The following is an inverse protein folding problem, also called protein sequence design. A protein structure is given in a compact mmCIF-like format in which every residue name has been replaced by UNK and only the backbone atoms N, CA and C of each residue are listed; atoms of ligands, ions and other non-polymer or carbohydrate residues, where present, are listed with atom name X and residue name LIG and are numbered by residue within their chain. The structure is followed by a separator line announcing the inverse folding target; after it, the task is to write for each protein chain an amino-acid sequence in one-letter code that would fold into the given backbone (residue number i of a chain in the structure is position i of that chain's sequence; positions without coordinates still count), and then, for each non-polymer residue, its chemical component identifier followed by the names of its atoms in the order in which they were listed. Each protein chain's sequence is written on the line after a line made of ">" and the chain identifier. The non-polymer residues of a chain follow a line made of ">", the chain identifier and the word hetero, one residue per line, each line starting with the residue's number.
data_IF_760489034217
#
_entry.id   IF_760489034217
#
_cell.length_a   1.000
_cell.length_b   1.000
_cell.length_c   1.000
_cell.angle_alpha   90.00
_cell.angle_beta   90.00
_cell.angle_gamma   90.00
#
_symmetry.space_group_name_H-M   'P 1'
#
loop_
_entity.id
_entity.type
_entity.pdbx_description
1 polymer ?
#
# COMPACT_ATOMS: atom_id res chain seq x y z
N UNK A 1 11.07 10.90 -22.43
CA UNK A 1 10.83 11.91 -21.68
C UNK A 1 12.39 12.37 -20.76
N UNK A 2 13.12 13.38 -21.20
CA UNK A 2 14.13 13.13 -20.84
C UNK A 2 13.99 14.88 -19.43
N UNK A 3 14.77 14.30 -18.64
CA UNK A 3 14.95 15.44 -17.36
C UNK A 3 16.44 15.90 -16.89
N UNK A 4 16.31 17.36 -18.07
CA UNK A 4 17.95 17.74 -17.53
C UNK A 4 17.93 18.25 -16.51
N UNK A 5 19.35 18.01 -15.68
CA UNK A 5 19.50 18.74 -14.44
C UNK A 5 19.90 20.24 -14.57
N UNK A 6 20.40 20.49 -15.80
CA UNK A 6 21.18 21.71 -15.61
C UNK A 6 20.20 22.79 -15.96
N UNK A 7 19.05 23.13 -16.11
CA UNK A 7 17.86 23.72 -15.53
C UNK A 7 16.97 24.12 -15.58
N UNK A 8 16.44 24.55 -14.23
CA UNK A 8 14.99 24.13 -14.40
C UNK A 8 14.45 25.92 -14.75
N UNK A 9 14.47 25.90 -16.19
CA UNK A 9 13.58 26.96 -16.31
C UNK A 9 12.71 27.77 -16.56
N UNK A 10 11.53 26.52 -15.54
CA UNK A 10 9.95 27.16 -15.52
C UNK A 10 9.91 27.94 -14.32
N UNK A 11 10.28 28.48 -13.41
CA UNK A 11 10.11 29.41 -12.05
C UNK A 11 11.10 29.68 -11.88
N UNK A 12 11.04 30.52 -10.99
CA UNK A 12 12.02 31.81 -10.15
C UNK A 12 12.24 30.91 -9.17
N UNK A 13 13.73 31.49 -8.89
CA UNK A 13 13.91 30.76 -7.91
C UNK A 13 13.27 31.21 -6.38
N UNK A 14 12.90 32.06 -6.01
CA UNK A 14 12.08 32.03 -4.78
C UNK A 14 10.38 31.11 -5.11
N UNK A 15 10.79 30.41 -6.26
CA UNK A 15 9.06 29.87 -6.14
C UNK A 15 8.99 28.75 -5.02
N UNK A 16 7.52 28.34 -5.10
CA UNK A 16 7.22 27.04 -4.12
C UNK A 16 6.69 25.98 -4.74
N UNK A 17 7.34 25.01 -4.91
CA UNK A 17 6.72 23.83 -5.37
C UNK A 17 6.53 22.71 -4.32
N UNK A 18 5.13 22.35 -4.52
CA UNK A 18 5.16 21.64 -3.21
C UNK A 18 4.48 19.93 -4.29
N UNK A 19 5.06 19.20 -3.82
CA UNK A 19 4.97 17.87 -4.05
C UNK A 19 3.81 16.96 -3.45
N UNK A 20 3.06 16.56 -3.30
CA UNK A 20 2.65 15.54 -2.65
C UNK A 20 2.89 13.86 -3.45
N UNK A 21 2.37 12.93 -2.23
CA UNK A 21 2.12 11.60 -2.45
C UNK A 21 1.55 11.03 -1.70
N UNK A 22 0.09 11.32 -1.93
CA UNK A 22 -1.20 10.34 -1.52
C UNK A 22 -1.25 8.68 -2.01
N UNK A 23 -0.86 8.20 -0.71
CA UNK A 23 -0.22 6.72 -1.05
C UNK A 23 -1.32 6.22 0.22
N UNK A 24 -1.43 4.79 0.17
CA UNK A 24 -2.28 3.55 0.82
C UNK A 24 -2.52 3.85 2.14
N UNK A 25 -1.52 4.10 2.79
CA UNK A 25 -0.40 4.18 4.00
C UNK A 25 -0.41 5.37 4.40
N UNK A 26 0.34 6.47 3.51
CA UNK A 26 0.78 7.74 4.13
C UNK A 26 0.40 8.80 3.49
N UNK A 27 0.63 9.80 3.65
CA UNK A 27 0.34 11.30 2.86
C UNK A 27 1.67 11.82 2.94
N UNK A 28 2.56 12.20 2.23
CA UNK A 28 3.91 12.23 2.07
C UNK A 28 3.70 14.23 1.49
N UNK A 29 4.39 14.75 1.92
CA UNK A 29 4.70 16.01 1.41
C UNK A 29 6.48 16.47 1.21
N UNK A 30 6.58 17.06 0.28
CA UNK A 30 7.69 17.92 0.34
C UNK A 30 7.55 19.50 -0.78
N UNK A 31 7.99 20.60 0.15
CA UNK A 31 8.02 21.87 -0.36
C UNK A 31 9.69 22.46 -0.94
N UNK A 32 9.61 22.40 -2.36
CA UNK A 32 10.86 22.77 -2.59
C UNK A 32 10.70 24.36 -2.79
N UNK A 33 11.97 24.60 -3.33
CA UNK A 33 12.16 26.10 -3.62
C UNK A 33 12.83 25.81 -5.52
N UNK A 34 12.60 26.79 -6.18
CA UNK A 34 12.91 27.18 -7.21
C UNK A 34 14.25 26.50 -7.87
N UNK A 35 14.81 26.41 -7.31
CA UNK A 35 16.88 25.56 -6.97
C UNK A 35 16.34 23.65 -7.33
N UNK A 36 15.29 23.57 -6.62
CA UNK A 36 15.64 22.13 -6.29
C UNK A 36 15.75 21.73 -4.60
N UNK A 37 15.58 23.03 -4.06
CA UNK A 37 16.48 22.49 -2.45
C UNK A 37 15.01 22.24 -1.59
N UNK A 38 14.56 21.68 -0.80
CA UNK A 38 13.68 21.21 0.21
C UNK A 38 13.56 21.99 1.40
N UNK A 39 12.84 23.12 1.41
CA UNK A 39 12.34 24.02 2.37
C UNK A 39 11.39 23.05 3.84
N UNK A 40 10.64 22.05 3.11
CA UNK A 40 9.59 21.42 3.98
C UNK A 40 9.48 20.07 3.74
N UNK A 41 9.55 19.08 4.42
CA UNK A 41 8.78 17.45 4.27
C UNK A 41 8.82 16.89 5.50
N UNK A 42 7.94 16.42 5.00
CA UNK A 42 6.78 15.44 5.78
C UNK A 42 6.18 13.78 5.52
N UNK A 43 6.33 12.91 6.26
CA UNK A 43 6.21 11.69 6.05
C UNK A 43 5.24 11.06 6.84
N UNK A 44 3.81 11.20 6.99
CA UNK A 44 2.50 11.21 7.72
C UNK A 44 1.81 9.78 7.31
N UNK A 45 1.57 8.81 8.18
CA UNK A 45 0.85 8.15 8.03
C UNK A 45 -0.72 7.92 8.81
N UNK A 46 -1.35 7.69 7.69
CA UNK A 46 -2.75 8.22 7.92
C UNK A 46 -4.03 7.78 8.40
N UNK A 47 -3.55 6.13 8.86
CA UNK A 47 -4.39 4.97 9.26
C UNK A 47 -5.54 5.19 8.94
N UNK A 48 -5.91 5.20 7.49
CA UNK A 48 -7.56 5.55 6.42
C UNK A 48 -8.05 6.56 6.79
N UNK A 49 -7.72 7.64 7.16
CA UNK A 49 -8.04 8.81 7.32
C UNK A 49 -7.10 10.12 6.25
N UNK A 50 -6.83 9.76 5.01
CA UNK A 50 -5.64 10.53 3.97
C UNK A 50 -5.99 11.87 4.20
N UNK A 51 -7.54 12.29 3.79
CA UNK A 51 -7.80 13.69 4.09
C UNK A 51 -7.76 14.79 5.03
N UNK A 52 -7.89 13.92 6.20
CA UNK A 52 -7.74 14.46 7.58
C UNK A 52 -6.17 14.47 7.38
N UNK A 53 -5.63 14.01 7.55
CA UNK A 53 -4.20 14.07 7.69
C UNK A 53 -3.68 15.42 6.97
N UNK A 54 -3.95 15.25 5.65
CA UNK A 54 -3.74 16.23 3.90
C UNK A 54 -4.57 17.74 4.97
N UNK A 55 -5.47 17.72 5.25
CA UNK A 55 -6.10 19.04 5.93
C UNK A 55 -5.34 19.64 7.04
N UNK A 56 -4.47 19.11 7.86
CA UNK A 56 -3.65 19.32 8.53
C UNK A 56 -2.56 19.91 8.40
N UNK A 57 -1.84 18.96 7.74
CA UNK A 57 -0.55 19.02 6.95
C UNK A 57 -0.44 20.71 5.93
N UNK A 58 -1.65 20.73 4.99
CA UNK A 58 -1.77 22.14 4.37
C UNK A 58 -1.99 23.41 5.10
N UNK A 59 -2.84 23.17 6.16
CA UNK A 59 -2.67 24.54 7.26
C UNK A 59 -1.81 24.58 8.20
N UNK A 60 -1.01 23.66 8.24
CA UNK A 60 0.60 24.05 8.81
C UNK A 60 1.33 24.46 8.01
N UNK A 61 1.27 24.10 6.50
CA UNK A 61 2.32 24.96 5.50
C UNK A 61 1.68 25.98 5.25
N UNK A 62 0.05 26.38 4.68
CA UNK A 62 0.19 27.77 4.51
C UNK A 62 -0.14 28.95 4.95
N UNK A 63 0.32 28.44 6.33
CA UNK A 63 0.75 29.75 7.26
C UNK A 63 2.18 30.37 7.21
N UNK A 64 3.01 29.57 6.59
CA UNK A 64 4.06 29.92 6.77
C UNK A 64 4.64 30.38 4.96
N UNK A 65 4.20 29.60 3.89
CA UNK A 65 4.27 29.51 2.27
C UNK A 65 2.88 29.84 1.79
N UNK A 66 3.65 30.83 1.16
CA UNK A 66 2.93 31.57 -0.40
C UNK A 66 2.81 31.43 -1.44
N UNK A 67 1.96 31.68 -2.26
CA UNK A 67 2.77 31.89 -3.95
C UNK A 67 3.14 30.20 -4.32
N UNK A 68 2.24 29.09 -3.51
CA UNK A 68 2.61 27.64 -3.93
C UNK A 68 2.44 26.75 -5.48
N UNK A 69 3.09 26.41 -5.87
CA UNK A 69 2.57 24.99 -7.49
C UNK A 69 2.56 24.37 -6.55
N UNK A 70 1.34 23.19 -6.93
CA UNK A 70 1.44 21.74 -6.80
C UNK A 70 1.65 20.92 -7.59
N UNK A 71 2.37 20.09 -6.94
CA UNK A 71 2.15 18.80 -8.10
C UNK A 71 1.54 17.30 -6.89
N UNK A 72 0.68 15.95 -7.66
CA UNK A 72 0.37 15.15 -7.03
C UNK A 72 0.51 13.95 -7.74
N UNK A 73 1.07 13.13 -6.64
CA UNK A 73 1.37 11.70 -6.85
C UNK A 73 0.11 10.26 -6.45
N UNK A 74 1.06 8.90 -6.44
CA UNK A 74 0.02 8.46 -5.36
C UNK A 74 -1.79 7.72 -5.95
N UNK A 75 -1.96 6.74 -5.29
CA UNK A 75 -3.31 6.08 -5.43
C UNK A 75 -4.81 7.29 -5.14
N UNK A 76 -4.38 8.60 -4.66
CA UNK A 76 -5.22 9.50 -4.27
C UNK A 76 -5.13 10.39 -5.34
N UNK A 77 -4.16 10.64 -6.53
CA UNK A 77 -3.48 11.62 -6.98
C UNK A 77 -4.71 12.34 -7.91
N UNK A 78 -5.45 11.90 -8.31
CA UNK A 78 -6.77 12.60 -9.64
C UNK A 78 -7.25 13.37 -8.95
N UNK A 79 -7.96 12.57 -7.91
CA UNK A 79 -9.27 13.64 -6.78
C UNK A 79 -8.54 14.92 -6.11
N UNK A 80 -7.38 14.53 -5.29
CA UNK A 80 -6.54 15.85 -4.67
C UNK A 80 -6.25 16.57 -5.95
N UNK A 81 -5.54 16.46 -6.73
CA UNK A 81 -4.93 17.58 -7.78
C UNK A 81 -6.42 18.58 -8.54
N UNK A 82 -7.50 17.55 -8.56
CA UNK A 82 -8.63 18.45 -8.63
C UNK A 82 -9.24 19.52 -8.27
N UNK A 83 -8.87 18.74 -6.64
CA UNK A 83 -9.07 19.90 -5.60
C UNK A 83 -8.70 20.67 -5.18
N UNK A 84 -7.71 20.68 -5.20
CA UNK A 84 -6.28 21.72 -4.91
C UNK A 84 -5.70 22.38 -5.61
N UNK A 85 -6.36 21.96 -7.15
CA UNK A 85 -5.68 22.94 -8.32
C UNK A 85 -4.03 22.53 -8.48
N UNK A 86 -3.92 21.10 -8.43
CA UNK A 86 -2.39 21.12 -8.73
C UNK A 86 -2.58 20.22 -10.05
N UNK A 87 -1.48 19.78 -10.26
CA UNK A 87 -0.91 18.93 -11.31
C UNK A 87 -0.88 17.29 -10.87
N UNK A 88 -1.44 16.48 -11.58
CA UNK A 88 -1.80 15.05 -11.66
C UNK A 88 -0.34 14.18 -12.08
N UNK A 89 0.46 13.99 -11.45
CA UNK A 89 1.62 13.12 -11.89
C UNK A 89 1.60 11.84 -11.67
N UNK A 90 2.06 10.76 -12.75
CA UNK A 90 1.53 9.57 -12.65
C UNK A 90 3.39 8.88 -11.69
N UNK A 91 3.16 7.64 -11.17
CA UNK A 91 3.76 7.45 -9.71
C UNK A 91 5.03 6.78 -10.06
N UNK A 92 5.22 6.01 -11.54
CA UNK A 92 6.36 5.74 -12.12
C UNK A 92 7.04 6.72 -12.75
N UNK A 93 6.55 7.77 -13.39
CA UNK A 93 7.39 9.13 -13.99
C UNK A 93 7.75 9.97 -12.85
N UNK A 94 7.30 10.06 -11.74
CA UNK A 94 7.36 10.71 -10.23
C UNK A 94 8.57 10.08 -9.90
N UNK A 95 8.53 8.90 -9.88
CA UNK A 95 9.99 7.55 -9.66
C UNK A 95 11.08 7.99 -10.27
N UNK A 96 11.12 8.23 -11.88
CA UNK A 96 11.85 8.66 -12.44
C UNK A 96 12.45 10.13 -12.24
N UNK A 97 11.66 10.67 -12.11
CA UNK A 97 12.52 12.52 -11.71
C UNK A 97 13.22 12.34 -10.49
N UNK A 98 12.23 11.73 -9.48
CA UNK A 98 13.33 11.64 -8.26
C UNK A 98 14.67 10.88 -8.10
N UNK A 99 14.58 9.79 -8.90
CA UNK A 99 16.11 9.24 -9.10
C UNK A 99 16.96 9.94 -10.17
N UNK A 100 16.37 10.72 -11.06
CA UNK A 100 17.03 11.24 -12.48
C UNK A 100 17.73 12.87 -11.36
N UNK A 101 17.42 13.23 -10.44
CA UNK A 101 17.97 14.45 -9.65
C UNK A 101 18.49 13.69 -8.25
N UNK A 102 18.37 12.77 -7.36
CA UNK A 102 18.49 12.30 -6.21
C UNK A 102 19.36 11.80 -6.22
N UNK A 103 19.19 10.72 -7.16
CA UNK A 103 19.92 8.98 -7.26
C UNK A 103 20.57 8.93 -8.98
N UNK A 104 21.09 9.91 -9.23
CA UNK A 104 21.66 9.58 -10.40
C UNK A 104 22.70 8.56 -11.29
N UNK A 105 23.33 7.78 -9.71
CA UNK A 105 23.82 6.74 -10.29
C UNK A 105 22.82 5.59 -10.53
N UNK A 106 21.62 6.01 -10.07
CA UNK A 106 20.87 4.91 -10.09
C UNK A 106 20.77 4.26 -11.60
N UNK A 107 20.89 2.70 -12.02
CA UNK A 107 19.83 2.27 -12.90
C UNK A 107 18.69 1.24 -12.89
N UNK A 108 18.23 1.05 -11.83
CA UNK A 108 16.82 0.76 -11.03
C UNK A 108 16.57 1.29 -10.00
N UNK A 109 14.97 1.46 -9.79
CA UNK A 109 14.55 1.89 -8.71
C UNK A 109 13.75 0.68 -8.27
N UNK A 110 13.72 0.21 -7.18
CA UNK A 110 12.71 -0.65 -6.32
C UNK A 110 11.63 -0.11 -5.22
N UNK A 111 10.34 0.17 -5.74
CA UNK A 111 9.69 1.10 -4.71
C UNK A 111 8.55 -0.17 -4.11
N UNK A 112 8.31 -0.19 -3.25
CA UNK A 112 7.69 -0.53 -2.16
C UNK A 112 6.68 -0.28 -1.00
N UNK A 113 5.64 0.05 -1.68
CA UNK A 113 4.62 0.93 -1.38
C UNK A 113 3.66 0.43 0.03
N UNK A 114 2.56 0.61 -0.01
CA UNK A 114 1.76 -0.47 1.42
C UNK A 114 0.98 -1.17 0.69
N UNK A 115 0.16 -0.68 -0.97
CA UNK A 115 -0.57 -1.82 -1.31
C UNK A 115 0.39 -2.10 -2.47
N UNK A 116 0.96 -1.91 -3.50
CA UNK A 116 1.88 -1.74 -4.63
C UNK A 116 3.09 -1.59 -4.45
N UNK A 117 4.04 -2.22 -5.66
CA UNK A 117 5.66 -2.34 -5.77
C UNK A 117 6.01 -2.36 -7.21
N UNK A 118 6.90 -1.47 -6.96
CA UNK A 118 7.41 -1.38 -8.35
C UNK A 118 8.98 -1.41 -8.88
N UNK A 119 9.26 -1.70 -9.93
CA UNK A 119 10.85 -2.12 -10.66
C UNK A 119 10.64 -1.11 -11.79
N UNK A 120 11.61 -0.24 -11.55
CA UNK A 120 11.71 0.88 -12.89
C UNK A 120 13.18 0.10 -13.34
N UNK A 121 13.59 0.14 -14.43
CA UNK A 121 14.37 -0.08 -14.97
C UNK A 121 14.56 1.85 -15.99
N UNK A 122 16.00 2.67 -15.66
CA UNK A 122 16.66 3.33 -16.21
C UNK A 122 17.54 2.96 -16.81
N UNK A 123 17.95 4.39 -17.88
CA UNK A 123 19.14 4.42 -19.08
C UNK A 123 19.53 6.04 -18.88
N UNK A 124 21.01 6.67 -19.02
CA UNK A 124 21.10 7.76 -19.36
C UNK A 124 20.05 8.43 -20.37
N UNK A 125 19.63 9.66 -20.09
CA UNK A 125 18.98 10.45 -21.28
C UNK A 125 19.95 11.02 -22.14
N UNK A 126 21.12 11.07 -21.97
CA UNK A 126 22.09 11.70 -22.95
C UNK A 126 23.30 12.37 -22.15
N UNK A 127 24.23 12.86 -23.01
CA UNK A 127 25.52 13.72 -21.97
C UNK A 127 24.73 15.10 -21.03
N UNK A 128 24.68 14.21 -19.80
CA UNK A 128 24.09 15.47 -18.82
C UNK A 128 22.62 15.68 -18.43
N UNK A 129 21.55 15.22 -19.17
CA UNK A 129 20.31 15.06 -19.35
C UNK A 129 19.41 13.92 -18.17
N UNK A 130 20.46 14.01 -17.20
CA UNK A 130 19.79 12.53 -16.25
C UNK A 130 19.61 11.79 -16.25
N UNK A 131 18.16 10.91 -16.11
CA UNK A 131 17.90 9.74 -16.40
C UNK A 131 16.22 9.28 -17.15
N UNK A 132 16.42 8.43 -18.05
CA UNK A 132 15.05 8.27 -18.41
C UNK A 132 13.91 6.73 -18.00
N UNK A 133 13.11 6.54 -18.29
CA UNK A 133 12.19 5.24 -18.19
C UNK A 133 12.69 4.51 -19.34
N UNK A 134 13.50 3.68 -19.03
CA UNK A 134 13.74 2.25 -20.09
C UNK A 134 11.89 1.19 -19.94
N UNK A 135 12.28 0.68 -18.98
CA UNK A 135 10.98 -0.77 -18.75
C UNK A 135 10.60 -0.23 -16.86
N UNK A 136 9.10 -0.45 -17.33
CA UNK A 136 8.95 -1.20 -15.44
C UNK A 136 7.92 -2.68 -15.41
N UNK A 137 7.73 -2.78 -14.11
CA UNK A 137 6.74 -3.50 -13.94
C UNK A 137 5.93 -2.97 -12.35
N UNK A 138 4.84 -3.57 -11.81
CA UNK A 138 3.94 -3.21 -10.77
C UNK A 138 3.35 -4.24 -10.88
N UNK A 139 3.20 -4.64 -9.22
CA UNK A 139 2.56 -5.29 -8.85
C UNK A 139 1.43 -5.57 -9.02
N UNK A 140 0.60 -6.52 -9.46
CA UNK A 140 -0.89 -6.85 -10.12
C UNK A 140 -1.71 -7.25 -8.23
N UNK A 141 -2.50 -6.17 -7.88
CA UNK A 141 -3.19 -6.59 -6.68
C UNK A 141 -2.77 -7.38 -6.02
N UNK A 142 -1.52 -7.86 -5.60
CA UNK A 142 -1.20 -8.87 -4.70
C UNK A 142 -0.83 -8.48 -3.22
N UNK A 143 -0.94 -8.35 -2.48
CA UNK A 143 -0.58 -7.97 -0.52
C UNK A 143 0.81 -8.52 -0.54
N UNK A 144 1.16 -9.80 -1.17
CA UNK A 144 2.40 -10.50 -0.33
C UNK A 144 3.76 -10.00 -0.88
N UNK A 145 3.91 -8.69 -1.33
CA UNK A 145 4.50 -8.22 -1.98
C UNK A 145 4.54 -6.54 -1.22
N UNK A 146 4.30 -6.39 -0.71
CA UNK A 146 3.94 -5.10 -0.19
C UNK A 146 4.27 -5.14 1.28
N UNK A 147 3.97 -3.29 1.66
CA UNK A 147 4.07 -3.09 3.19
C UNK A 147 3.46 -3.58 3.89
N UNK A 148 1.92 -3.51 3.67
CA UNK A 148 0.79 -3.68 4.06
C UNK A 148 0.11 -5.26 4.93
N UNK A 149 1.47 -6.79 4.06
CA UNK A 149 1.54 -7.36 4.35
C UNK A 149 2.13 -7.31 5.70
N UNK A 150 3.35 -6.90 6.00
CA UNK A 150 4.54 -6.88 6.70
C UNK A 150 3.10 -6.16 8.22
N UNK A 151 2.87 -4.77 8.07
CA UNK A 151 1.55 -4.01 9.28
C UNK A 151 1.10 -5.22 9.98
N UNK A 152 0.29 -5.91 8.75
CA UNK A 152 -0.29 -6.85 9.14
C UNK A 152 0.12 -8.16 10.43
N UNK A 153 1.24 -8.79 9.63
CA UNK A 153 1.71 -9.51 10.60
C UNK A 153 2.57 -8.86 11.79
N UNK A 154 2.89 -7.60 11.89
CA UNK A 154 3.75 -6.95 13.06
C UNK A 154 2.79 -7.33 13.83
N UNK A 155 1.22 -6.59 13.77
CA UNK A 155 -0.01 -6.63 14.60
C UNK A 155 -0.01 -7.52 15.36
N UNK A 156 -0.10 -8.97 14.50
CA UNK A 156 -0.48 -10.30 14.97
C UNK A 156 0.74 -10.62 15.60
N UNK A 157 1.72 -10.28 15.44
CA UNK A 157 3.55 -10.58 16.65
C UNK A 157 3.21 -9.92 17.35
N UNK A 158 2.37 -8.85 17.81
CA UNK A 158 2.46 -7.64 19.13
C UNK A 158 3.51 -6.96 18.89
N UNK A 159 4.45 -6.89 17.29
CA UNK A 159 5.97 -5.55 17.18
C UNK A 159 5.09 -4.70 16.98
N UNK A 160 5.60 -3.68 16.93
CA UNK A 160 5.62 -2.05 16.32
C UNK A 160 6.56 -2.12 15.06
N UNK A 161 6.05 -1.68 14.02
CA UNK A 161 6.45 -2.20 12.35
C UNK A 161 7.43 -1.16 12.35
N UNK A 162 7.62 0.08 12.70
CA UNK A 162 8.45 1.12 12.45
C UNK A 162 9.53 0.92 13.14
N UNK A 163 9.91 0.43 14.99
CA UNK A 163 11.13 0.49 16.08
C UNK A 163 11.33 -1.23 15.97
N UNK A 164 10.18 -2.01 16.09
CA UNK A 164 10.65 -3.04 16.32
C UNK A 164 10.64 -4.45 15.52
N UNK A 165 10.14 -4.47 14.34
CA UNK A 165 10.21 -5.49 13.47
C UNK A 165 11.06 -5.61 12.47
N UNK A 166 12.11 -4.70 12.12
CA UNK A 166 13.12 -4.79 11.48
C UNK A 166 14.36 -5.33 12.09
N UNK A 167 14.22 -4.35 13.14
CA UNK A 167 15.53 -5.12 14.59
C UNK A 167 15.47 -6.71 14.76
N UNK A 168 14.13 -7.13 15.00
CA UNK A 168 13.59 -8.09 15.55
C UNK A 168 14.07 -9.41 13.72
N UNK A 169 13.96 -8.60 12.84
CA UNK A 169 14.53 -9.74 11.59
C UNK A 169 15.90 -9.41 11.51
N UNK A 170 16.52 -8.45 11.69
CA UNK A 170 18.23 -8.65 11.74
C UNK A 170 18.74 -9.80 13.21
N UNK A 171 18.37 -9.84 14.37
CA UNK A 171 18.70 -10.77 15.30
C UNK A 171 18.38 -11.91 15.12
N UNK A 172 17.83 -12.61 13.96
CA UNK A 172 17.35 -13.70 12.98
C UNK A 172 18.83 -14.79 12.90
N UNK A 173 19.13 -15.61 13.61
CA UNK A 173 20.18 -17.15 13.46
C UNK A 173 19.44 -18.04 12.02
N UNK A 174 18.13 -18.20 12.01
CA UNK A 174 17.94 -19.03 10.98
C UNK A 174 16.25 -18.34 10.83
N UNK A 175 16.38 -17.89 9.52
CA UNK A 175 15.16 -17.28 9.00
C UNK A 175 14.25 -18.22 8.49
N UNK A 176 12.68 -18.39 9.33
CA UNK A 176 11.84 -19.30 9.07
C UNK A 176 10.98 -19.94 7.57
N UNK A 177 11.36 -20.31 7.05
CA UNK A 177 10.29 -20.90 5.75
C UNK A 177 8.99 -20.83 5.62
N UNK A 178 9.03 -19.63 5.11
CA UNK A 178 7.44 -18.84 5.10
C UNK A 178 6.75 -18.67 3.83
N UNK A 179 5.43 -19.01 2.97
CA UNK A 179 5.48 -18.76 1.67
C UNK A 179 5.38 -17.65 1.01
N UNK A 180 5.70 -17.64 0.15
CA UNK A 180 6.23 -16.03 -0.44
C UNK A 180 5.12 -15.76 -1.31
N UNK A 181 4.53 -16.65 -2.29
CA UNK A 181 3.20 -16.26 -3.22
C UNK A 181 2.05 -15.85 -2.52
N UNK A 182 1.54 -16.04 -1.77
CA UNK A 182 0.34 -15.85 -1.23
C UNK A 182 0.36 -15.61 0.19
N UNK A 183 -0.56 -14.29 1.14
CA UNK A 183 0.08 -13.74 2.20
C UNK A 183 -1.22 -14.56 3.26
N UNK A 184 -2.00 -15.30 2.39
CA UNK A 184 -3.14 -16.48 3.37
C UNK A 184 -2.20 -17.57 3.83
N UNK A 185 -1.39 -17.79 2.85
CA UNK A 185 -0.47 -19.24 3.08
C UNK A 185 0.51 -18.42 4.26
N UNK A 186 1.17 -17.48 3.99
CA UNK A 186 1.88 -16.75 4.51
C UNK A 186 1.86 -16.43 6.15
N UNK A 187 0.25 -16.40 6.16
CA UNK A 187 -0.06 -16.09 7.52
C UNK A 187 -0.30 -17.79 8.05
N UNK A 188 -0.77 -18.35 7.75
CA UNK A 188 -0.66 -20.15 7.95
C UNK A 188 0.35 -20.47 8.61
N UNK A 189 1.48 -20.38 7.43
CA UNK A 189 2.87 -20.57 8.14
C UNK A 189 3.15 -20.31 9.07
N UNK A 190 3.40 -18.88 9.53
CA UNK A 190 3.77 -18.12 10.57
C UNK A 190 2.66 -18.67 11.73
N UNK A 191 1.36 -18.77 12.01
CA UNK A 191 0.67 -19.33 12.82
C UNK A 191 1.73 -20.64 13.38
N UNK A 192 1.50 -21.92 12.40
CA UNK A 192 2.09 -23.25 12.47
C UNK A 192 3.38 -22.76 13.21
N UNK A 193 4.34 -21.99 12.80
CA UNK A 193 5.54 -22.24 13.25
C UNK A 193 5.52 -21.48 14.60
N UNK A 194 4.35 -20.41 14.76
CA UNK A 194 4.32 -19.79 16.37
C UNK A 194 4.08 -20.94 17.37
N UNK A 195 3.20 -21.75 17.17
CA UNK A 195 2.91 -22.99 17.16
C UNK A 195 3.60 -24.65 17.88
N UNK A 196 4.72 -24.31 16.89
CA UNK A 196 6.01 -24.80 17.05
C UNK A 196 6.57 -23.87 18.43
N UNK A 197 6.67 -23.53 18.67
CA UNK A 197 8.02 -22.61 19.69
C UNK A 197 8.92 -21.92 19.06
N UNK A 198 8.85 -21.56 17.42
CA UNK A 198 9.69 -20.89 16.46
C UNK A 198 10.33 -19.56 17.38
N UNK A 199 11.71 -19.07 17.18
CA UNK A 199 12.06 -17.81 17.63
C UNK A 199 11.23 -16.54 16.90
N UNK A 200 10.58 -15.68 17.21
CA UNK A 200 9.45 -14.91 16.95
C UNK A 200 10.85 -13.88 15.83
N UNK A 201 11.99 -13.57 16.13
CA UNK A 201 13.20 -13.32 15.53
C UNK A 201 13.17 -13.92 14.11
N UNK A 202 13.26 -15.11 14.19
CA UNK A 202 13.01 -16.46 12.71
C UNK A 202 12.04 -16.31 11.74
N UNK A 203 10.75 -16.30 12.63
CA UNK A 203 9.51 -15.59 11.77
C UNK A 203 9.43 -14.77 11.52
N UNK A 204 10.08 -13.72 11.69
CA UNK A 204 10.22 -11.93 11.21
C UNK A 204 10.63 -12.02 10.11
N UNK A 205 12.57 -12.65 10.18
CA UNK A 205 12.94 -12.89 8.86
C UNK A 205 12.68 -13.62 8.32
N UNK A 206 11.87 -14.59 8.26
CA UNK A 206 11.12 -15.06 7.20
C UNK A 206 10.00 -14.86 6.56
N UNK A 207 9.22 -13.61 7.39
CA UNK A 207 8.50 -12.93 6.90
C UNK A 207 9.20 -11.82 5.68
N UNK A 208 10.07 -11.11 5.91
CA UNK A 208 10.76 -10.38 5.42
C UNK A 208 11.59 -11.08 4.08
N UNK A 209 11.77 -11.95 4.18
CA UNK A 209 12.19 -13.29 2.90
C UNK A 209 11.17 -13.75 2.10
N UNK A 210 10.14 -14.21 2.63
CA UNK A 210 8.88 -13.84 2.04
C UNK A 210 8.52 -12.50 1.15
N UNK A 211 8.18 -11.57 1.71
CA UNK A 211 7.67 -10.33 0.85
C UNK A 211 8.81 -10.43 -0.23
N UNK A 212 10.56 -10.21 -0.14
CA UNK A 212 11.51 -10.74 -0.90
C UNK A 212 11.30 -11.13 -2.08
N UNK A 213 10.75 -12.76 -2.21
CA UNK A 213 10.82 -13.62 -3.04
C UNK A 213 9.54 -13.20 -3.84
N UNK A 214 8.18 -12.60 -2.82
CA UNK A 214 7.10 -12.47 -3.70
C UNK A 214 7.10 -11.42 -4.88
N UNK A 215 8.30 -10.26 -4.18
CA UNK A 215 8.16 -9.13 -5.00
C UNK A 215 9.27 -9.51 -6.06
N UNK A 216 10.41 -10.32 -6.30
CA UNK A 216 10.82 -11.34 -7.37
C UNK A 216 10.25 -11.67 -8.14
N UNK A 217 9.18 -12.62 -7.25
CA UNK A 217 8.47 -13.36 -8.75
C UNK A 217 7.35 -12.48 -9.24
N UNK A 218 6.60 -11.97 -8.83
CA UNK A 218 5.70 -10.99 -9.23
C UNK A 218 6.22 -9.60 -9.95
N UNK A 219 7.23 -9.02 -9.79
CA UNK A 219 7.53 -8.12 -10.08
C UNK A 219 8.55 -7.53 -10.93
N UNK A 220 9.40 -7.82 -10.33
CA UNK A 220 10.55 -8.28 -11.37
C UNK A 220 10.63 -9.15 -12.17
N UNK A 221 10.37 -10.63 -12.15
CA UNK A 221 9.91 -11.46 -12.84
C UNK A 221 11.25 -11.91 -13.79
N UNK A 222 11.23 -12.18 -15.06
CA UNK A 222 12.57 -12.70 -15.90
C UNK A 222 13.43 -11.31 -16.23
N UNK A 223 12.95 -10.03 -15.81
CA UNK A 223 13.14 -8.59 -16.41
C UNK A 223 14.93 -9.19 -15.69
N UNK A 224 15.86 -8.24 -16.38
CA UNK A 224 17.52 -8.34 -15.42
C UNK A 224 17.46 -7.36 -14.04
N UNK A 225 18.54 -7.50 -13.46
CA UNK A 225 18.10 -6.20 -12.78
C UNK A 225 19.58 -5.71 -13.02
N UNK A 226 18.98 -3.87 -13.17
CA UNK A 226 20.07 -3.16 -13.63
C UNK A 226 20.43 -2.26 -12.50
N UNK A 227 22.15 -2.48 -12.36
CA UNK A 227 22.89 -1.83 -10.88
C UNK A 227 23.73 -0.73 -11.18
N UNK A 228 23.66 -0.10 -10.28
CA UNK A 228 23.45 -0.61 -8.74
C UNK A 228 21.39 0.27 -8.34
N UNK A 229 20.82 -0.53 -7.76
CA UNK A 229 19.36 0.04 -7.56
C UNK A 229 18.99 0.97 -6.33
N UNK A 230 18.37 1.93 -6.49
CA UNK A 230 17.51 2.49 -5.66
C UNK A 230 16.66 2.14 -4.90
N UNK A 231 16.49 1.41 -3.32
CA UNK A 231 15.37 1.30 -3.19
C UNK A 231 14.46 2.22 -2.00
N UNK A 232 13.47 2.39 -2.51
CA UNK A 232 12.34 3.40 -1.94
C UNK A 232 11.19 3.03 -1.75
N UNK A 233 10.65 4.02 -1.50
CA UNK A 233 9.00 3.88 -0.33
C UNK A 233 9.16 2.90 1.04
N UNK A 234 7.95 3.64 1.50
CA UNK A 234 8.29 3.02 3.35
C UNK A 234 8.72 1.85 3.76
N UNK A 235 8.31 0.51 3.08
CA UNK A 235 9.16 -0.28 3.28
C UNK A 235 10.61 -0.32 3.45
N UNK A 236 11.46 0.74 2.27
CA UNK A 236 12.81 0.90 2.83
C UNK A 236 13.39 1.08 4.14
N UNK A 237 12.45 1.70 5.02
CA UNK A 237 12.76 1.41 6.60
C UNK A 237 12.94 0.48 7.42
N UNK A 238 12.64 -0.62 6.67
CA UNK A 238 12.76 -1.72 7.24
C UNK A 238 14.35 -2.55 6.90
N UNK A 239 14.93 -2.69 7.65
CA UNK A 239 16.17 -3.04 7.22
C UNK A 239 16.75 -4.70 7.29
N UNK A 240 15.52 -5.14 7.80
CA UNK A 240 15.55 -6.71 7.49
C UNK A 240 14.62 -6.88 6.23
N UNK A 241 14.10 -6.08 5.71
CA UNK A 241 13.76 -6.46 4.22
C UNK A 241 14.87 -6.15 2.97
N UNK A 242 15.22 -5.12 3.57
CA UNK A 242 16.76 -4.39 3.03
C UNK A 242 17.71 -5.54 2.81
N UNK A 243 17.86 -6.19 4.13
CA UNK A 243 18.89 -7.53 4.11
C UNK A 243 18.28 -9.12 3.07
N UNK A 244 17.16 -8.95 3.43
CA UNK A 244 16.11 -9.87 2.30
C UNK A 244 16.27 -9.92 1.22
N UNK A 245 15.72 -8.59 0.72
CA UNK A 245 15.88 -8.14 -0.82
C UNK A 245 17.55 -8.16 -1.28
N UNK A 246 18.52 -7.96 -0.38
CA UNK A 246 20.06 -8.00 -1.09
C UNK A 246 19.94 -9.87 -1.57
N UNK A 247 19.58 -10.35 -0.30
CA UNK A 247 19.62 -12.12 -0.30
C UNK A 247 19.46 -13.08 -1.79
N UNK A 248 17.65 -12.20 -1.70
CA UNK A 248 16.92 -13.26 -2.66
C UNK A 248 17.55 -12.27 -4.35
N UNK A 249 17.67 -11.41 -3.98
CA UNK A 249 18.04 -10.61 -5.84
C UNK A 249 19.22 -11.18 -5.62
N UNK A 250 20.31 -11.77 -5.16
CA UNK A 250 22.12 -12.10 -4.60
C UNK A 250 22.72 -10.99 -5.39
N UNK A 251 22.31 -9.56 -4.71
CA UNK A 251 22.72 -8.36 -4.98
C UNK A 251 24.11 -8.26 -3.67
N UNK A 252 25.11 -7.40 -4.45
CA UNK A 252 26.18 -7.33 -3.58
C UNK A 252 25.83 -6.05 -2.32
N UNK A 253 26.60 -5.54 -1.70
CA UNK A 253 26.16 -4.97 -0.64
C UNK A 253 25.80 -3.12 -1.21
N UNK A 254 26.98 -2.65 -2.46
CA UNK A 254 27.10 -1.57 -3.04
C UNK A 254 25.95 -1.42 -4.36
N UNK A 255 25.67 -3.17 -4.64
CA UNK A 255 24.22 -3.23 -5.51
C UNK A 255 23.05 -2.87 -5.37
N UNK A 256 22.70 -2.44 -4.25
CA UNK A 256 21.60 -2.20 -3.34
C UNK A 256 21.62 -1.16 -2.34
N UNK A 257 21.01 0.39 -3.15
CA UNK A 257 21.16 1.75 -1.60
C UNK A 257 19.87 2.42 -1.54
N UNK A 258 19.83 2.45 -0.04
CA UNK A 258 18.67 3.16 0.57
C UNK A 258 19.03 4.68 0.65
N UNK A 259 18.17 5.43 -0.21
CA UNK A 259 18.52 7.16 -0.50
C UNK A 259 18.24 7.61 1.06
N UNK A 260 18.66 8.97 1.35
CA UNK A 260 17.86 9.36 2.12
C UNK A 260 16.78 9.39 2.64
N UNK A 261 16.12 10.33 1.38
CA UNK A 261 15.10 10.77 1.73
C UNK A 261 14.18 8.86 0.67
N UNK A 262 13.97 8.19 0.81
CA UNK A 262 13.72 7.03 0.46
C UNK A 262 12.29 6.94 0.88
N UNK A 263 11.79 7.35 2.05
CA UNK A 263 9.72 7.17 1.99
C UNK A 263 9.21 8.69 1.38
N UNK A 264 10.02 9.86 0.95
CA UNK A 264 9.59 11.14 0.01
C UNK A 264 9.66 10.74 -1.08
N UNK A 265 10.35 9.91 -1.85
CA UNK A 265 10.49 9.67 -3.23
C UNK A 265 9.20 10.36 -3.89
N UNK A 266 8.15 9.95 -4.27
CA UNK A 266 7.24 10.29 -5.05
C UNK A 266 6.58 11.61 -4.85
N UNK A 267 6.51 12.06 -3.39
CA UNK A 267 6.35 13.34 -3.40
C UNK A 267 7.29 14.27 -4.15
N UNK A 268 8.94 14.14 -4.12
CA UNK A 268 10.01 15.01 -4.66
C UNK A 268 9.89 14.81 -5.86
N UNK A 269 9.33 13.72 -6.54
CA UNK A 269 9.51 13.34 -7.85
C UNK A 269 8.35 14.05 -8.58
N UNK A 270 7.38 14.10 -7.77
CA UNK A 270 5.72 14.92 -7.91
C UNK A 270 6.26 16.56 -8.61
N UNK A 271 6.99 16.97 -7.23
CA UNK A 271 7.41 18.41 -7.41
C UNK A 271 8.41 18.73 -8.63
N UNK A 272 9.89 17.91 -8.71
CA UNK A 272 10.29 17.80 -9.29
C UNK A 272 10.27 17.74 -11.03
N UNK A 273 8.92 16.70 -11.22
CA UNK A 273 8.24 16.66 -12.54
C UNK A 273 7.94 18.62 -13.20
N UNK A 274 7.47 19.01 -12.38
CA UNK A 274 6.36 20.31 -12.56
C UNK A 274 7.65 21.29 -11.98
N UNK A 275 8.76 20.82 -11.61
CA UNK A 275 9.78 22.11 -11.66
C UNK A 275 10.36 22.07 -12.83
N UNK A 276 10.24 21.57 -13.61
CA UNK A 276 11.22 20.82 -14.59
C UNK A 276 10.52 21.65 -15.51
N UNK A 277 9.33 21.66 -16.03
CA UNK A 277 8.67 22.91 -16.67
C UNK A 277 7.86 20.82 -17.71
N UNK A 278 7.73 19.73 -17.03
CA UNK A 278 7.21 18.72 -17.90
C UNK A 278 5.67 18.74 -17.67
N UNK A 279 4.94 19.17 -16.13
CA UNK A 279 3.94 19.71 -16.24
C UNK A 279 3.03 20.17 -16.66
N UNK A 280 1.66 20.77 -16.65
CA UNK A 280 1.15 22.33 -16.77
C UNK A 280 1.04 22.95 -15.06
N UNK A 281 1.27 23.74 -14.96
CA UNK A 281 1.27 24.60 -14.02
C UNK A 281 -0.31 25.19 -13.43
N UNK A 282 -0.87 24.08 -13.06
CA UNK A 282 -2.44 24.57 -12.47
C UNK A 282 -2.58 25.71 -11.40
N UNK A 283 -3.46 26.95 -11.30
CA UNK A 283 -3.35 27.79 -9.99
C UNK A 283 -3.40 26.49 -8.75
N UNK A 284 -2.89 27.28 -7.55
CA UNK A 284 -3.15 26.20 -6.21
C UNK A 284 -4.24 26.91 -5.69
N UNK A 285 -5.48 26.10 -5.85
CA UNK A 285 -6.64 26.78 -4.64
C UNK A 285 -6.52 26.85 -3.71
N UNK A 286 -5.44 25.72 -3.04
CA UNK A 286 -5.60 25.92 -1.33
C UNK A 286 -6.01 24.99 -0.74
N UNK A 287 -5.99 24.51 0.46
CA UNK A 287 -7.07 24.73 1.76
C UNK A 287 -8.14 24.46 1.83
N UNK A 288 -8.69 25.93 1.55
CA UNK A 288 -9.92 25.96 1.57
C UNK A 288 -10.81 25.27 0.71
N UNK A 289 -10.66 25.46 -0.67
CA UNK A 289 -10.92 25.01 -1.66
C UNK A 289 -11.00 23.21 -1.94
N UNK A 290 -10.05 22.77 -1.04
CA UNK A 290 -9.89 21.39 -0.76
C UNK A 290 -11.06 21.03 0.66
N UNK A 291 -11.26 21.67 1.40
CA UNK A 291 -12.27 21.48 2.12
C UNK A 291 -13.39 22.02 2.00
N UNK A 292 -14.02 22.49 0.75
CA UNK A 292 -14.98 23.04 0.25
C UNK A 292 -15.21 21.64 -0.87
N UNK A 293 -14.09 21.27 -1.52
CA UNK A 293 -14.78 19.59 -2.38
C UNK A 293 -14.92 18.72 -1.58
N UNK A 294 -14.48 18.74 -0.50
CA UNK A 294 -14.48 17.27 0.48
C UNK A 294 -16.16 17.35 0.88
N UNK A 295 -17.08 18.49 0.88
CA UNK A 295 -18.33 18.75 1.48
C UNK A 295 -19.20 18.35 0.77
N UNK A 296 -18.67 19.04 -0.72
CA UNK A 296 -19.31 18.72 -1.87
C UNK A 296 -19.36 17.04 -1.93
N UNK A 297 -19.09 16.18 -1.59
CA UNK A 297 -19.37 15.06 -1.82
C UNK A 297 -20.62 14.10 -2.27
N UNK A 298 -20.49 14.04 -3.61
CA UNK A 298 -21.92 13.43 -4.16
C UNK A 298 -22.03 12.39 -3.57
N UNK A 299 -23.23 12.30 -2.58
CA UNK A 299 -23.72 11.03 -2.23
C UNK A 299 -23.36 10.03 -3.05
N UNK A 300 -22.70 8.42 -2.50
CA UNK A 300 -22.12 7.90 -3.65
C UNK A 300 -23.20 6.93 -3.92
N UNK A 301 -24.03 6.67 -5.16
CA UNK A 301 -25.00 6.17 -5.48
C UNK A 301 -25.35 4.59 -4.74
N UNK A 302 -26.34 5.11 -4.27
CA UNK A 302 -26.64 3.88 -3.32
C UNK A 302 -27.50 2.89 -4.66
N UNK A 303 -26.18 1.49 -4.72
CA UNK A 303 -26.69 0.61 -5.24
C UNK A 303 -28.07 -0.24 -5.01
N UNK A 304 -28.76 -0.09 -5.67
CA UNK A 304 -30.17 -1.01 -5.54
C UNK A 304 -29.87 -2.25 -5.15
N UNK A 305 -30.58 -2.57 -3.92
CA UNK A 305 -30.04 -3.88 -3.31
C UNK A 305 -30.48 -4.72 -4.46
N UNK A 306 -29.72 -6.17 -4.79
CA UNK A 306 -29.71 -7.24 -5.58
C UNK A 306 -31.11 -7.92 -4.92
N UNK A 307 -32.10 -7.90 -5.86
CA UNK A 307 -33.16 -8.93 -5.66
C UNK A 307 -32.99 -10.28 -5.98
N UNK A 308 -32.68 -10.92 -4.57
CA UNK A 308 -32.71 -12.22 -4.40
C UNK A 308 -33.59 -12.81 -5.75
N UNK A 309 -32.68 -13.33 -6.85
CA UNK A 309 -33.12 -14.36 -7.46
C UNK A 309 -34.06 -15.56 -7.31
N UNK A 310 -35.28 -15.59 -7.41
CA UNK A 310 -35.51 -17.32 -7.28
C UNK A 310 -35.44 -18.40 -8.08
N UNK A 311 -34.19 -18.82 -7.43
CA UNK A 311 -33.64 -20.21 -8.41
C UNK A 311 -34.76 -20.98 -8.03
N UNK A 312 -35.26 -22.02 -9.15
CA UNK A 312 -36.02 -23.09 -8.77
C UNK A 312 -35.84 -23.92 -8.45
N UNK A 313 -35.78 -24.87 -7.61
CA UNK A 313 -35.24 -26.02 -6.41
C UNK A 313 -35.00 -26.62 -7.83
N UNK A 314 -33.42 -27.53 -7.49
CA UNK A 314 -33.39 -28.04 -8.88
C UNK A 314 -34.04 -29.76 -8.46
N UNK A 315 -34.89 -29.97 -9.74
CA UNK A 315 -35.67 -30.98 -9.88
C UNK A 315 -36.94 -30.65 -11.15
N UNK A 316 -37.10 -29.08 -11.23
CA UNK A 316 -38.26 -29.21 -12.25
C UNK A 316 -37.93 -28.88 -13.85
N UNK A 317 -36.59 -30.23 -14.19
CA UNK A 317 -36.68 -30.64 -15.95
C UNK A 317 -38.13 -30.62 -16.35
N UNK A 318 -38.64 -29.96 -17.32
CA UNK A 318 -39.43 -30.06 -18.03
C UNK A 318 -39.56 -31.33 -18.92
N UNK A 319 -39.73 -32.67 -19.05
CA UNK A 319 -39.49 -33.46 -19.94
C UNK A 319 -40.35 -32.68 -21.04
N UNK A 320 -39.25 -32.13 -22.10
CA UNK A 320 -39.59 -32.22 -23.76
C UNK A 320 -40.09 -33.31 -24.16
N UNK A 321 -41.42 -33.68 -24.49
CA UNK A 321 -42.27 -34.93 -24.87
C UNK A 321 -43.45 -34.09 -25.73
N UNK A 322 -43.63 -34.15 -27.17
CA UNK A 322 -44.12 -33.77 -27.61
C UNK A 322 -45.21 -34.49 -27.67
N UNK A 323 -47.20 -34.25 -27.75
CA UNK A 323 -47.55 -34.57 -27.60
C UNK A 323 -49.03 -34.21 -26.81
N UNK A 324 -49.73 -33.27 -28.43
CA UNK A 324 -51.14 -32.72 -28.30
C UNK A 324 -52.16 -33.66 -27.61
N UNK A 325 -52.75 -33.00 -26.39
CA UNK A 325 -54.15 -32.56 -26.05
C UNK A 325 -54.49 -32.24 -25.49
N UNK A 326 -55.36 -31.36 -24.95
CA UNK A 326 -55.78 -30.81 -24.00
C UNK A 326 -57.18 -31.40 -22.90
N UNK A 327 -56.47 -31.49 -21.54
CA UNK A 327 -58.47 -31.08 -20.93
C UNK A 327 -57.80 -30.79 -19.36
N UNK A 328 -58.57 -29.54 -18.61
CA UNK A 328 -58.20 -29.06 -17.89
C UNK A 328 -58.58 -30.30 -16.65
N UNK A 329 -57.49 -29.88 -15.53
CA UNK A 329 -58.24 -29.98 -13.86
C UNK A 329 -57.05 -29.69 -13.15
N UNK A 330 -57.59 -28.58 -11.90
CA UNK A 330 -56.15 -28.08 -11.37
C UNK A 330 -55.76 -29.09 -10.45
N UNK A 331 -54.78 -29.05 -10.23
CA UNK A 331 -53.97 -29.69 -9.21
C UNK A 331 -53.33 -29.11 -8.69
N UNK A 332 -53.10 -28.00 -7.59
CA UNK A 332 -52.18 -27.13 -7.48
C UNK A 332 -51.26 -28.14 -6.68
N UNK A 333 -49.73 -28.15 -6.78
CA UNK A 333 -48.43 -28.95 -5.96
C UNK A 333 -48.10 -27.94 -5.37
N UNK A 334 -49.15 -28.53 -3.93
CA UNK A 334 -48.42 -27.78 -2.81
C UNK A 334 -47.10 -28.30 -2.39
N UNK A 335 -46.13 -27.61 -2.51
CA UNK A 335 -44.91 -27.83 -1.58
C UNK A 335 -44.59 -26.80 -0.25
N UNK A 336 -45.34 -27.83 0.44
CA UNK A 336 -45.71 -26.88 2.05
C UNK A 336 -43.87 -27.15 2.64
N UNK A 337 -43.58 -25.62 2.42
CA UNK A 337 -42.28 -25.02 2.85
C UNK A 337 -42.82 -24.61 4.51
N UNK A 338 -42.25 -25.80 5.28
CA UNK A 338 -42.96 -25.69 6.94
C UNK A 338 -41.80 -24.62 7.13
N UNK A 339 -42.52 -22.91 7.61
CA UNK A 339 -42.03 -22.02 8.09
C UNK A 339 -41.28 -21.95 8.62
N UNK A 340 -39.88 -21.80 9.15
CA UNK A 340 -38.96 -21.64 10.36
C UNK A 340 -39.29 -20.30 10.98
N UNK A 341 -39.75 -20.36 12.10
CA UNK A 341 -40.92 -18.96 13.23
C UNK A 341 -40.03 -18.10 13.41
N UNK A 342 -40.11 -16.79 12.56
CA UNK A 342 -39.83 -15.93 12.57
C UNK A 342 -39.25 -15.55 13.79
N UNK A 343 -38.57 -15.07 14.23
CA UNK A 343 -38.18 -15.01 15.69
C UNK A 343 -38.15 -13.24 15.59
N UNK A 344 -39.32 -13.26 16.49
CA UNK A 344 -40.09 -11.97 16.92
C UNK A 344 -39.00 -11.08 18.21
N UNK A 345 -38.83 -9.96 17.80
CA UNK A 345 -38.46 -9.03 18.41
C UNK A 345 -38.16 -9.27 20.01
N UNK A 346 -37.84 -9.61 20.71
CA UNK A 346 -37.94 -9.07 21.95
C UNK A 346 -36.67 -8.54 22.84
N UNK A 347 -36.90 -7.40 23.07
CA UNK A 347 -36.03 -6.39 24.12
C UNK A 347 -35.53 -7.37 24.74
N UNK A 348 -33.71 -6.58 25.35
CA UNK A 348 -33.20 -6.45 26.76
C UNK A 348 -32.50 -7.58 27.11
N UNK A 349 -31.44 -7.69 27.91
CA UNK A 349 -30.64 -7.92 29.09
C UNK A 349 -29.68 -9.35 28.02
N UNK A 350 -28.38 -8.63 28.29
CA UNK A 350 -26.97 -9.34 27.98
C UNK A 350 -26.76 -10.12 29.30
N UNK A 351 -26.72 -11.14 30.06
CA UNK A 351 -26.58 -12.04 30.83
C UNK A 351 -25.40 -11.98 31.37
N UNK A 352 -24.87 -11.68 32.34
CA UNK A 352 -23.69 -11.61 33.00
C UNK A 352 -22.55 -13.01 32.99
N UNK A 353 -21.29 -12.79 32.33
CA UNK A 353 -20.87 -14.56 32.18
C UNK A 353 -20.66 -15.36 33.50
N UNK A 354 -20.88 -16.43 33.65
CA UNK A 354 -20.75 -17.37 34.69
C UNK A 354 -19.10 -17.34 35.47
N UNK A 355 -19.14 -16.66 36.81
CA UNK A 355 -17.74 -16.42 37.59
C UNK A 355 -17.99 -18.52 37.97
N UNK A 356 -17.03 -19.24 37.43
CA UNK A 356 -16.57 -19.89 37.42
C UNK A 356 -16.38 -21.09 36.67
N UNK A 357 -15.19 -21.21 35.79
CA UNK A 357 -13.99 -22.61 35.10
C UNK A 357 -13.54 -23.19 35.67
N UNK A 358 -13.93 -23.35 35.88
CA UNK A 358 -12.79 -24.99 37.09
C UNK A 358 -11.40 -25.16 36.05
N UNK A 359 -11.62 -24.23 35.62
CA UNK A 359 -9.63 -24.29 34.68
C UNK A 359 -8.33 -24.28 35.04
N UNK A 360 -8.61 -23.33 36.20
CA UNK A 360 -7.64 -22.66 36.78
C UNK A 360 -7.05 -23.64 37.99
N UNK A 361 -6.74 -24.61 38.04
CA UNK A 361 -6.22 -25.34 39.01
C UNK A 361 -5.47 -26.28 38.91
N UNK A 362 -5.45 -26.46 37.61
CA UNK A 362 -3.99 -27.36 36.65
C UNK A 362 -2.74 -26.92 37.04
N UNK A 363 -2.24 -25.54 37.06
CA UNK A 363 -1.29 -25.04 36.50
C UNK A 363 -0.61 -24.45 37.94
N UNK A 364 -1.03 -24.76 38.85
CA UNK A 364 0.05 -24.54 39.82
C UNK A 364 0.74 -26.20 41.13
N UNK A 365 0.83 -26.79 40.34
CA UNK A 365 1.70 -27.66 40.67
C UNK A 365 3.09 -28.56 40.15
N UNK A 366 3.18 -27.45 39.12
CA UNK A 366 4.65 -27.47 38.47
C UNK A 366 5.90 -27.07 39.01
N UNK A 367 5.95 -25.97 39.96
CA UNK A 367 7.19 -25.45 40.89
C UNK A 367 7.23 -25.68 42.31
N UNK A 368 7.91 -27.14 42.31
CA UNK A 368 8.67 -27.12 43.36
C UNK A 368 9.04 -28.74 43.20
N UNK A 369 10.12 -29.20 42.51
CA UNK A 369 10.94 -30.68 43.05
C UNK A 369 12.12 -30.08 41.97
N UNK A 370 13.00 -29.38 42.16
CA UNK A 370 14.72 -29.92 41.75
C UNK A 370 15.80 -28.49 42.44
N UNK A 371 15.73 -29.36 43.57
CA UNK A 371 17.43 -28.70 44.60
C UNK A 371 18.34 -28.53 43.49
#
# INVERSE_FOLDING_TARGET
>A
MVMSVSSFSGFPADARILGLDIGSISVDMVLLDGLGTPLYSRYVRHHGQPDKVLCAELEALERTHAGIAAAVTGTGADRVARLLGACAVNEVIAQVAAASFRCPQARSVIDIGGQDSKYIQLEPAGEGDGLRLKDFSVSSMCASGTGSFLDQQATRLGLDIETEFGEAALRSRAPARIAGRCSVFAKSDMIHLQQKGTPVEDIVAGLCHALARSFKANVVGVKALELPVALVGGVAANAGVVKALRSVLHLEEDGLFVPEDFALSGAFGAALFLLGGQGEAVPYKGLAAFREGLRQRTPTKTLVPLRPVSVPPPGCRGSSDGGTTATRSGAACACRWSAVPACSSASTSVPSPPTSCSWMKTVRSWRSTTS
#
